data_IF_830772064112
#
_entry.id   IF_830772064112
#
_cell.length_a   1.000
_cell.length_b   1.000
_cell.length_c   1.000
_cell.angle_alpha   90.00
_cell.angle_beta   90.00
_cell.angle_gamma   90.00
#
_symmetry.space_group_name_H-M   'P 1'
#
loop_
_entity.id
_entity.type
_entity.pdbx_description
1 polymer ?
#
# COMPACT_ATOMS: atom_id res chain seq x y z
N UNK A 1 -11.53 -5.27 6.23
CA UNK A 1 -11.05 -5.79 6.38
C UNK A 1 -10.28 -5.73 8.18
N UNK A 2 -10.24 -6.99 8.70
CA UNK A 2 -9.84 -6.95 10.06
C UNK A 2 -8.05 -6.43 9.94
N UNK A 3 -8.01 -5.64 11.21
CA UNK A 3 -6.30 -5.41 11.52
C UNK A 3 -5.84 -6.48 12.27
N UNK A 4 -4.00 -6.78 11.79
CA UNK A 4 -3.22 -7.25 12.60
C UNK A 4 -3.20 -6.76 14.02
N UNK A 5 -2.37 -7.55 14.99
CA UNK A 5 -1.60 -7.24 16.07
C UNK A 5 0.05 -6.32 15.71
N UNK A 6 0.61 -6.30 16.48
CA UNK A 6 1.55 -5.86 16.55
C UNK A 6 2.60 -6.49 17.18
N UNK A 7 3.79 -6.76 16.19
CA UNK A 7 4.94 -6.88 17.01
C UNK A 7 6.39 -6.22 17.33
N UNK A 8 6.97 -6.77 18.21
CA UNK A 8 7.75 -5.55 19.05
C UNK A 8 9.03 -6.90 19.43
N UNK A 9 10.20 -6.48 18.77
CA UNK A 9 11.42 -7.14 18.67
C UNK A 9 12.21 -6.78 19.48
N UNK A 10 12.55 -7.54 20.69
CA UNK A 10 13.69 -7.11 21.74
C UNK A 10 14.48 -8.35 21.98
N UNK A 11 15.93 -8.10 21.88
CA UNK A 11 16.60 -9.02 21.66
C UNK A 11 16.49 -10.47 20.95
N UNK A 12 16.28 -11.29 21.78
CA UNK A 12 15.72 -12.61 21.05
C UNK A 12 14.42 -13.26 21.07
N UNK A 13 13.43 -12.08 21.19
CA UNK A 13 12.74 -12.54 21.50
C UNK A 13 11.69 -11.18 20.91
N UNK A 14 9.70 -12.10 20.42
CA UNK A 14 9.04 -10.87 19.68
C UNK A 14 7.88 -11.15 20.97
N UNK A 15 7.51 -9.97 21.05
CA UNK A 15 6.11 -9.76 22.28
C UNK A 15 5.74 -9.07 21.25
N UNK A 16 4.06 -9.95 21.01
CA UNK A 16 3.21 -9.86 20.52
C UNK A 16 2.22 -9.17 21.23
N UNK A 17 1.37 -7.86 20.89
CA UNK A 17 0.76 -6.90 21.37
C UNK A 17 -0.79 -7.17 20.54
N UNK A 18 -1.88 -7.47 20.99
CA UNK A 18 -3.22 -7.59 20.60
C UNK A 18 -4.06 -6.85 20.50
N UNK A 19 -3.99 -5.63 20.88
CA UNK A 19 -4.78 -4.09 21.12
C UNK A 19 -5.28 -4.06 19.78
N UNK A 20 -4.65 -4.10 19.02
CA UNK A 20 -5.00 -3.69 17.40
C UNK A 20 -5.87 -4.73 16.81
N UNK A 21 -5.73 -6.16 17.26
CA UNK A 21 -6.35 -7.13 16.57
C UNK A 21 -7.87 -6.70 16.41
N UNK A 22 -8.28 -7.37 14.71
CA UNK A 22 -9.95 -7.40 14.76
C UNK A 22 -10.29 -5.50 14.61
N UNK A 23 -9.36 -4.27 14.47
CA UNK A 23 -9.55 -3.43 14.16
C UNK A 23 -10.02 -2.86 12.24
N UNK A 24 -11.76 -2.13 12.40
CA UNK A 24 -12.03 -2.52 10.82
C UNK A 24 -11.13 -1.91 9.74
N UNK A 25 -10.39 -2.32 9.23
CA UNK A 25 -9.95 -1.50 7.86
C UNK A 25 -10.74 -1.37 6.71
N UNK A 26 -10.79 -0.47 6.25
CA UNK A 26 -11.01 -0.34 4.47
C UNK A 26 -9.75 -0.12 3.65
N UNK A 27 -9.75 -1.11 2.91
CA UNK A 27 -8.47 -1.42 1.85
C UNK A 27 -8.78 -0.79 0.77
N UNK A 28 -8.13 0.54 0.09
CA UNK A 28 -8.20 0.87 -1.25
C UNK A 28 -7.55 0.83 -2.17
N UNK A 29 -7.71 -0.06 -3.41
CA UNK A 29 -6.51 -0.13 -4.55
C UNK A 29 -6.97 0.49 -5.38
N UNK A 30 -5.84 1.17 -5.81
CA UNK A 30 -5.63 2.11 -7.00
C UNK A 30 -5.81 1.17 -8.26
N UNK A 31 -6.44 1.53 -9.50
CA UNK A 31 -5.33 1.15 -11.26
C UNK A 31 -4.49 1.72 -10.95
N UNK A 32 -3.57 1.19 -11.80
CA UNK A 32 -2.11 1.56 -12.45
C UNK A 32 -1.70 2.81 -13.27
N UNK A 33 -2.43 3.60 -12.65
CA UNK A 33 -3.07 5.20 -13.36
C UNK A 33 -2.10 6.15 -13.23
N UNK A 34 -1.23 6.30 -12.38
CA UNK A 34 -0.32 7.17 -11.63
C UNK A 34 0.95 7.29 -12.54
N UNK A 35 1.32 8.15 -13.00
CA UNK A 35 2.27 8.24 -14.03
C UNK A 35 4.03 8.73 -12.73
N UNK A 36 3.28 9.73 -11.61
CA UNK A 36 4.52 10.75 -11.50
C UNK A 36 4.18 10.20 -9.70
N UNK A 37 5.39 10.01 -9.46
CA UNK A 37 5.85 10.75 -7.76
C UNK A 37 4.49 11.44 -7.08
N UNK A 38 4.76 12.31 -7.59
CA UNK A 38 3.94 13.71 -7.48
C UNK A 38 2.41 13.66 -7.71
N UNK A 39 1.73 12.96 -8.86
CA UNK A 39 0.58 12.60 -8.77
C UNK A 39 -0.20 11.36 -7.55
N UNK A 40 1.00 10.45 -7.51
CA UNK A 40 0.53 9.28 -5.84
C UNK A 40 0.68 10.40 -4.54
N UNK A 41 1.47 11.52 -4.48
CA UNK A 41 1.10 12.36 -3.46
C UNK A 41 0.20 13.23 -3.62
N UNK A 42 -0.48 14.04 -4.71
CA UNK A 42 -1.64 13.90 -4.67
C UNK A 42 -3.07 13.19 -4.46
N UNK A 43 -2.91 12.07 -4.95
CA UNK A 43 -4.17 11.04 -4.92
C UNK A 43 -4.31 10.98 -3.79
N UNK A 44 -3.05 10.55 -2.69
CA UNK A 44 -3.26 10.74 -1.23
C UNK A 44 -3.94 11.72 -0.61
N UNK A 45 -3.02 12.86 -0.83
CA UNK A 45 -3.47 13.93 -0.10
C UNK A 45 -5.13 14.47 -0.40
N UNK A 46 -5.66 13.95 -1.42
CA UNK A 46 -7.03 13.82 -2.09
C UNK A 46 -7.82 12.86 -1.26
N UNK A 47 -7.30 11.71 -1.68
CA UNK A 47 -8.03 10.66 -0.80
C UNK A 47 -8.39 11.04 0.81
N UNK A 48 -6.76 11.55 1.75
CA UNK A 48 -6.94 11.94 2.76
C UNK A 48 -8.28 13.14 3.57
N UNK A 49 -8.32 13.43 2.32
CA UNK A 49 -9.40 14.72 2.46
C UNK A 49 -10.37 14.24 2.45
N UNK A 50 -11.09 13.36 1.70
CA UNK A 50 -12.08 13.22 1.47
C UNK A 50 -12.34 12.07 2.67
N UNK A 51 -11.61 11.21 2.91
CA UNK A 51 -12.03 10.47 3.79
C UNK A 51 -12.28 11.01 5.23
N UNK A 52 -11.26 12.06 5.62
CA UNK A 52 -11.67 12.90 6.81
C UNK A 52 -12.96 13.59 6.34
N UNK A 53 -13.72 14.47 5.51
CA UNK A 53 -14.97 14.94 5.17
C UNK A 53 -16.01 14.15 5.79
N UNK A 54 -15.68 12.88 4.80
CA UNK A 54 -17.03 11.67 5.28
C UNK A 54 -16.94 11.43 6.57
N UNK A 55 -15.91 11.85 7.44
CA UNK A 55 -15.84 11.25 8.87
C UNK A 55 -15.40 9.74 9.15
N UNK A 56 -14.98 9.35 8.29
CA UNK A 56 -14.69 7.83 8.53
C UNK A 56 -13.44 7.29 8.65
N UNK A 57 -12.24 8.13 8.93
CA UNK A 57 -10.59 8.32 8.99
C UNK A 57 -10.35 9.45 9.16
N UNK A 58 -9.44 9.50 10.48
CA UNK A 58 -8.77 10.94 10.85
C UNK A 58 -7.48 11.23 9.92
N UNK A 59 -6.82 10.27 9.12
CA UNK A 59 -6.15 10.27 8.14
C UNK A 59 -4.85 10.63 8.33
N UNK A 60 -4.31 9.86 9.99
CA UNK A 60 -3.24 10.53 10.60
C UNK A 60 -2.29 9.25 10.07
N UNK A 61 -1.38 10.07 9.02
CA UNK A 61 -0.34 8.52 8.94
C UNK A 61 0.86 8.31 10.10
N UNK A 62 1.26 9.21 10.36
CA UNK A 62 2.11 9.22 11.84
C UNK A 62 1.71 7.75 12.98
N UNK A 63 -0.16 8.15 13.21
CA UNK A 63 -0.52 7.12 13.73
C UNK A 63 -1.04 6.09 13.08
N UNK A 64 -0.75 5.71 12.08
CA UNK A 64 -1.01 4.58 11.21
C UNK A 64 -2.57 4.05 11.00
N UNK A 65 -3.21 5.05 11.21
CA UNK A 65 -4.58 5.52 10.36
C UNK A 65 -4.61 4.97 8.78
N UNK A 66 -3.79 6.11 8.74
CA UNK A 66 -3.69 5.97 6.99
C UNK A 66 -2.50 5.26 6.53
N UNK A 67 -2.33 3.95 5.93
CA UNK A 67 -0.96 3.23 5.63
C UNK A 67 -0.89 3.56 4.09
N UNK A 68 0.38 3.39 3.34
CA UNK A 68 0.03 3.16 1.86
C UNK A 68 1.10 2.10 1.98
N UNK A 69 1.30 1.29 0.72
CA UNK A 69 2.22 0.36 0.36
C UNK A 69 2.18 0.75 -1.20
N UNK A 70 3.15 0.97 -2.05
CA UNK A 70 3.63 1.68 -3.30
C UNK A 70 3.99 0.73 -4.12
N UNK A 71 3.32 0.47 -5.62
CA UNK A 71 3.89 -0.54 -6.51
C UNK A 71 4.44 0.35 -7.65
N UNK A 72 4.88 -0.17 -8.12
CA UNK A 72 6.15 0.78 -9.18
C UNK A 72 6.94 -0.13 -10.20
N UNK A 73 6.71 0.01 -10.95
CA UNK A 73 7.44 -0.54 -12.38
C UNK A 73 7.76 0.67 -13.29
N UNK A 74 8.72 0.73 -13.66
CA UNK A 74 9.25 1.47 -15.16
C UNK A 74 8.98 1.04 -16.66
N UNK A 75 8.48 1.47 -17.98
CA UNK A 75 8.41 1.18 -19.08
C UNK A 75 8.68 2.15 -19.94
N UNK A 76 9.15 1.54 -20.96
CA UNK A 76 10.15 2.44 -22.22
C UNK A 76 8.80 3.43 -22.69
N UNK A 77 8.72 4.49 -22.86
CA UNK A 77 8.03 5.67 -23.17
C UNK A 77 6.94 4.90 -24.89
N UNK A 78 6.16 5.33 -24.64
CA UNK A 78 5.05 4.59 -25.90
C UNK A 78 4.75 3.09 -25.13
N UNK A 79 5.12 2.51 -24.73
CA UNK A 79 5.36 0.97 -24.37
C UNK A 79 4.00 0.86 -23.73
N UNK A 80 2.68 0.08 -23.86
CA UNK A 80 1.79 -0.29 -23.43
C UNK A 80 2.03 -1.42 -22.59
N UNK A 81 2.83 -2.38 -22.52
CA UNK A 81 3.35 -3.10 -21.89
C UNK A 81 3.71 -2.84 -20.30
N UNK A 82 3.62 -3.41 -19.11
CA UNK A 82 3.84 -2.96 -17.86
C UNK A 82 5.25 -4.05 -17.55
N UNK A 83 5.94 -3.15 -16.78
CA UNK A 83 7.48 -4.03 -16.80
C UNK A 83 7.52 -4.64 -15.21
N UNK A 84 8.24 -5.35 -14.66
CA UNK A 84 8.41 -6.07 -13.42
C UNK A 84 8.03 -5.04 -12.59
N UNK A 85 7.09 -5.68 -11.55
CA UNK A 85 6.53 -4.67 -10.37
C UNK A 85 7.68 -4.84 -9.29
N UNK A 86 7.95 -3.71 -8.54
CA UNK A 86 8.65 -3.64 -7.09
C UNK A 86 7.30 -3.64 -5.87
N UNK A 87 7.38 -3.80 -4.93
CA UNK A 87 6.37 -3.39 -4.09
C UNK A 87 7.28 -2.78 -3.18
N UNK A 88 6.87 -1.52 -2.62
CA UNK A 88 7.66 -0.54 -1.69
C UNK A 88 6.41 -0.71 -0.20
N UNK A 89 6.77 -1.33 0.89
CA UNK A 89 6.14 -1.51 1.68
C UNK A 89 5.99 -0.59 3.07
N UNK A 90 5.31 -0.21 4.00
CA UNK A 90 5.37 0.59 5.22
C UNK A 90 5.26 2.28 4.68
N UNK A 91 4.27 2.52 4.25
CA UNK A 91 5.07 4.18 3.81
C UNK A 91 4.32 5.29 4.48
N UNK A 92 4.63 5.89 5.74
CA UNK A 92 4.00 6.04 6.98
C UNK A 92 4.02 7.86 6.39
N UNK A 93 4.53 8.51 5.37
CA UNK A 93 4.42 9.56 5.33
C UNK A 93 4.08 9.65 3.44
N UNK A 94 3.60 11.26 3.44
CA UNK A 94 3.33 11.30 1.94
C UNK A 94 4.96 11.52 1.49
N UNK A 95 5.24 12.34 2.73
CA UNK A 95 7.15 12.67 2.17
C UNK A 95 7.80 11.27 1.52
N UNK A 96 7.84 9.97 2.41
CA UNK A 96 8.50 9.06 2.23
C UNK A 96 7.85 8.48 0.96
N UNK A 97 6.84 8.69 0.31
CA UNK A 97 6.00 7.83 -0.74
C UNK A 97 6.54 8.60 -2.39
N UNK A 98 6.74 9.67 -2.19
CA UNK A 98 7.41 10.42 -3.17
C UNK A 98 8.85 10.28 -3.12
N UNK A 99 9.29 10.30 -2.27
CA UNK A 99 11.01 10.12 -2.01
C UNK A 99 11.31 8.30 -2.63
N UNK A 100 10.10 7.55 -1.92
CA UNK A 100 10.37 6.12 -2.37
C UNK A 100 10.16 5.56 -3.60
N UNK A 101 9.05 6.06 -4.27
CA UNK A 101 8.71 5.89 -5.53
C UNK A 101 9.83 6.91 -6.81
N UNK A 102 10.01 8.05 -6.19
CA UNK A 102 11.29 8.42 -6.84
C UNK A 102 12.54 7.60 -7.20
N UNK A 103 13.30 7.20 -5.43
CA UNK A 103 14.18 6.18 -5.84
C UNK A 103 14.03 5.03 -6.52
N UNK A 104 13.12 4.72 -6.39
CA UNK A 104 12.60 2.86 -7.18
C UNK A 104 12.69 3.38 -8.01
N UNK A 105 11.98 4.62 -8.92
CA UNK A 105 12.16 4.38 -10.35
C UNK A 105 13.30 4.58 -10.83
N UNK A 106 14.43 5.45 -10.39
CA UNK A 106 15.67 5.96 -11.26
C UNK A 106 16.48 4.40 -10.60
N UNK A 107 16.49 3.40 -9.61
CA UNK A 107 16.84 2.09 -9.37
C UNK A 107 16.68 1.50 -11.10
N UNK A 108 15.25 1.21 -10.73
CA UNK A 108 14.79 0.18 -11.91
C UNK A 108 15.31 0.72 -13.59
N UNK A 109 15.42 2.25 -13.74
CA UNK A 109 16.28 2.56 -14.77
C UNK A 109 17.62 1.85 -14.91
N UNK A 110 18.33 2.18 -13.72
CA UNK A 110 19.87 2.01 -13.80
C UNK A 110 19.89 0.31 -14.07
N UNK A 111 18.92 -0.57 -13.67
CA UNK A 111 19.52 -1.79 -13.97
C UNK A 111 19.04 -2.32 -15.23
N UNK A 112 18.01 -1.92 -16.17
CA UNK A 112 17.26 -2.45 -17.20
C UNK A 112 18.54 -1.25 -18.41
N UNK A 113 18.89 -0.22 -18.12
CA UNK A 113 19.80 0.34 -18.70
C UNK A 113 21.12 -0.31 -18.55
N UNK A 114 21.85 -0.68 -17.47
CA UNK A 114 22.61 -1.96 -17.40
C UNK A 114 22.84 -2.98 -18.20
N UNK A 115 21.76 -3.28 -18.70
CA UNK A 115 20.81 -4.45 -19.39
C UNK A 115 20.83 -5.99 -18.46
N UNK A 116 20.72 -5.13 -17.31
CA UNK A 116 19.93 -6.32 -16.66
C UNK A 116 18.75 -6.28 -16.18
N UNK A 117 17.59 -7.08 -15.31
CA UNK A 117 16.61 -7.66 -15.40
C UNK A 117 16.32 -7.23 -14.39
N UNK A 118 14.85 -6.90 -13.86
CA UNK A 118 14.37 -6.23 -12.55
C UNK A 118 13.60 -7.69 -11.98
N UNK A 119 14.02 -7.81 -10.61
CA UNK A 119 13.09 -9.13 -9.75
C UNK A 119 11.87 -8.22 -9.26
N UNK A 120 11.22 -9.09 -9.10
CA UNK A 120 9.91 -8.72 -8.42
C UNK A 120 10.05 -8.63 -7.17
N UNK A 121 10.48 -7.56 -6.46
CA UNK A 121 10.81 -7.86 -4.55
C UNK A 121 9.67 -7.13 -4.04
N UNK A 122 9.82 -7.14 -2.69
CA UNK A 122 8.84 -6.54 -1.86
C UNK A 122 10.27 -5.58 -1.29
N UNK A 123 10.27 -4.36 -0.58
CA UNK A 123 11.07 -3.65 -0.67
C UNK A 123 10.50 -2.65 0.90
N UNK A 124 11.20 -2.29 1.61
CA UNK A 124 10.94 -1.56 2.94
C UNK A 124 12.11 -0.20 2.31
N UNK A 125 11.32 1.13 2.58
CA UNK A 125 12.02 2.53 2.16
C UNK A 125 12.90 2.61 3.95
N UNK A 126 14.34 2.28 3.74
CA UNK A 126 14.67 3.54 4.66
C UNK A 126 15.06 4.73 4.77
N UNK A 127 14.24 5.29 5.57
CA UNK A 127 14.15 7.17 5.27
C UNK A 127 15.34 7.41 5.41
N UNK A 128 16.66 7.34 6.82
CA UNK A 128 18.04 7.49 6.89
C UNK A 128 19.16 7.87 5.70
N UNK A 129 18.88 6.61 5.16
CA UNK A 129 20.02 6.56 3.98
C UNK A 129 18.95 6.82 2.64
N UNK A 130 17.54 7.14 2.58
CA UNK A 130 16.98 7.46 1.30
C UNK A 130 16.31 6.10 0.42
N UNK A 131 16.91 5.36 0.97
CA UNK A 131 17.18 4.00 -0.21
C UNK A 131 16.03 3.07 -0.06
N UNK A 132 15.45 2.18 -0.94
CA UNK A 132 14.79 0.72 -1.40
C UNK A 132 15.87 -0.65 -0.69
N UNK A 133 15.65 -0.94 0.50
CA UNK A 133 16.38 -2.21 0.76
C UNK A 133 15.27 -3.54 0.30
N UNK A 134 15.65 -4.48 -0.29
CA UNK A 134 14.67 -6.24 -0.15
C UNK A 134 14.29 -6.58 1.30
N UNK A 135 13.24 -6.73 1.39
CA UNK A 135 13.07 -7.73 2.57
C UNK A 135 12.82 -9.32 2.16
N UNK A 136 12.25 -9.35 1.05
CA UNK A 136 11.82 -10.69 0.40
C UNK A 136 11.45 -10.61 -0.99
N UNK A 137 12.00 -11.52 -1.78
CA UNK A 137 11.74 -12.08 -3.24
C UNK A 137 10.82 -12.93 -3.36
N UNK A 138 10.03 -12.50 -4.04
CA UNK A 138 8.55 -13.18 -5.02
C UNK A 138 9.11 -14.60 -5.24
N UNK A 139 9.81 -15.70 -5.11
CA UNK A 139 9.41 -17.12 -5.30
C UNK A 139 8.74 -17.57 -4.19
N UNK A 140 8.50 -16.57 -3.02
CA UNK A 140 7.71 -17.46 -2.38
C UNK A 140 6.22 -16.50 -1.88
N UNK A 141 5.43 -16.42 -3.10
CA UNK A 141 3.51 -15.85 -3.66
C UNK A 141 3.29 -16.63 -2.52
N UNK A 142 2.85 -16.15 -2.00
CA UNK A 142 1.47 -17.22 -0.80
C UNK A 142 0.56 -17.42 -1.13
N UNK A 143 0.00 -18.27 -1.44
CA UNK A 143 -0.90 -19.53 -1.82
C UNK A 143 -2.33 -18.81 -0.78
N UNK A 144 -2.77 -17.95 -0.71
CA UNK A 144 -3.95 -17.67 0.56
C UNK A 144 -4.49 -18.17 0.51
N UNK A 145 -5.15 -19.42 -0.52
CA UNK A 145 -6.30 -20.50 -0.26
C UNK A 145 -7.67 -19.48 0.00
N UNK A 146 -7.95 -18.26 -1.45
CA UNK A 146 -8.83 -17.63 -0.51
C UNK A 146 -9.87 -18.75 -0.89
N UNK A 147 -11.03 -18.33 -0.19
CA UNK A 147 -12.75 -19.37 0.27
C UNK A 147 -13.48 -18.53 0.66
N UNK A 148 -14.60 -18.56 0.52
CA UNK A 148 -15.72 -17.64 0.89
C UNK A 148 -15.20 -18.21 2.98
N UNK A 149 -15.86 -17.17 3.74
CA UNK A 149 -15.71 -17.43 5.13
C UNK A 149 -16.68 -18.22 5.31
N UNK A 150 -17.43 -19.44 5.87
CA UNK A 150 -17.94 -20.46 6.68
C UNK A 150 -19.09 -19.71 7.38
N UNK A 151 -18.31 -18.80 8.84
CA UNK A 151 -18.77 -18.71 9.65
C UNK A 151 -19.84 -17.12 9.33
N UNK A 152 -19.51 -16.47 8.25
CA UNK A 152 -20.56 -15.08 7.68
C UNK A 152 -20.80 -15.76 6.60
N UNK A 153 -22.71 -15.26 6.46
CA UNK A 153 -23.03 -15.33 5.75
C UNK A 153 -22.75 -13.79 5.06
N UNK A 154 -23.15 -13.78 3.43
CA UNK A 154 -22.53 -12.74 2.59
C UNK A 154 -23.77 -11.60 2.94
N UNK A 155 -22.81 -10.64 3.37
CA UNK A 155 -23.57 -8.86 3.48
C UNK A 155 -24.53 -8.34 2.12
N UNK A 156 -25.30 -8.29 2.29
CA UNK A 156 -26.58 -7.68 1.73
C UNK A 156 -26.75 -6.52 2.12
N UNK A 157 -26.37 -5.42 0.79
CA UNK A 157 -26.70 -4.01 0.97
C UNK A 157 -27.85 -3.54 -0.04
N UNK A 158 -29.01 -3.13 0.61
CA UNK A 158 -29.98 -2.54 -0.11
C UNK A 158 -29.54 -1.96 -1.11
N UNK A 159 -30.49 -1.45 -1.83
CA UNK A 159 -30.64 0.19 -2.65
C UNK A 159 -31.30 0.95 -1.43
N UNK A 160 -32.00 0.61 -0.95
CA UNK A 160 -32.47 2.24 0.20
C UNK A 160 -31.36 2.54 1.15
N UNK A 161 -30.62 1.25 1.57
CA UNK A 161 -29.29 1.66 2.60
C UNK A 161 -28.89 2.46 1.95
N UNK A 162 -28.34 2.60 0.79
CA UNK A 162 -27.37 3.46 -0.96
C UNK A 162 -27.79 5.05 -0.47
N UNK A 163 -29.66 4.73 -0.82
CA UNK A 163 -30.23 6.42 -1.18
C UNK A 163 -29.68 6.96 -0.32
N UNK A 164 -30.39 5.90 1.09
CA UNK A 164 -30.37 6.70 2.66
C UNK A 164 -28.69 7.36 2.48
N UNK A 165 -27.92 6.81 2.54
CA UNK A 165 -26.49 7.31 2.90
C UNK A 165 -25.97 8.32 2.09
N UNK A 166 -26.45 8.57 0.56
CA UNK A 166 -26.49 9.14 -0.12
C UNK A 166 -26.66 10.70 0.20
N UNK A 167 -28.31 10.38 0.00
CA UNK A 167 -28.86 11.93 1.07
C UNK A 167 -28.13 12.39 2.07
N UNK A 168 -27.28 11.79 2.66
CA UNK A 168 -26.59 12.19 3.70
C UNK A 168 -24.90 13.19 4.02
N UNK A 169 -24.65 12.97 2.42
CA UNK A 169 -23.59 12.92 1.80
C UNK A 169 -24.11 14.72 1.25
#
# INVERSE_FOLDING_TARGET
>A
EPDAGKSVHEESKTYVDLNRAGVALMEIVSEPDLRLSAEAAECMKKLRQILRYIGSCDGDMEKGSLRCDANVSVRLKGSSTFGTRCEIKNLNSIRYIVQAIDYEIQRQIEILEGGEEISQDTLLFDVASGKTKVMRNKEDASDYRYFPEPDLLPVEVSQEKIDLIQSSL
#
